data_IF_271273519748
#
_entry.id   IF_271273519748
#
_cell.length_a   1.000
_cell.length_b   1.000
_cell.length_c   1.000
_cell.angle_alpha   90.00
_cell.angle_beta   90.00
_cell.angle_gamma   90.00
#
_symmetry.space_group_name_H-M   'P 1'
#
loop_
_entity.id
_entity.type
_entity.pdbx_description
1 polymer ?
#
# COMPACT_ATOMS: atom_id res chain seq x y z
N UNK A 1 33.62 0.83 -37.32
CA UNK A 1 33.55 0.80 -35.76
C UNK A 1 33.05 2.08 -34.95
N UNK A 2 31.56 1.57 -34.61
CA UNK A 2 30.57 2.55 -33.66
C UNK A 2 30.83 2.17 -32.39
N UNK A 3 31.40 2.87 -31.78
CA UNK A 3 31.45 2.82 -30.16
C UNK A 3 30.71 3.17 -29.36
N UNK A 4 29.67 2.71 -29.15
CA UNK A 4 28.67 3.37 -27.97
C UNK A 4 28.86 2.79 -26.65
N UNK A 5 29.11 4.07 -26.01
CA UNK A 5 29.72 3.84 -24.89
C UNK A 5 27.61 3.89 -23.76
N UNK A 6 27.39 2.63 -23.45
CA UNK A 6 26.17 2.61 -23.00
C UNK A 6 26.50 3.90 -21.43
N UNK A 7 25.76 4.47 -21.43
CA UNK A 7 25.71 5.17 -19.81
C UNK A 7 25.06 4.02 -18.77
N UNK A 8 25.63 4.14 -18.20
CA UNK A 8 25.77 3.58 -16.50
C UNK A 8 24.70 4.34 -15.96
N UNK A 9 23.58 3.29 -16.09
CA UNK A 9 22.35 4.32 -14.81
C UNK A 9 22.36 3.53 -13.17
N UNK A 10 22.78 5.13 -12.78
CA UNK A 10 23.27 5.02 -11.08
C UNK A 10 22.18 3.71 -10.97
N UNK A 11 22.64 2.76 -10.35
CA UNK A 11 22.02 1.82 -9.27
C UNK A 11 21.56 2.11 -8.07
N UNK A 12 20.34 3.03 -7.57
CA UNK A 12 20.19 3.36 -6.37
C UNK A 12 19.94 2.14 -5.41
N UNK A 13 21.00 2.35 -4.59
CA UNK A 13 20.86 1.70 -3.26
C UNK A 13 19.14 0.86 -2.93
N UNK A 14 18.52 0.27 -3.11
CA UNK A 14 18.14 -0.78 -2.84
C UNK A 14 18.03 -0.45 -0.74
N UNK A 15 17.68 0.01 -0.26
CA UNK A 15 17.79 -0.03 1.57
C UNK A 15 17.02 -0.99 1.49
N UNK A 16 16.87 -2.24 1.56
CA UNK A 16 15.36 -3.20 2.03
C UNK A 16 15.00 -2.32 3.10
N UNK A 17 13.76 -2.37 3.16
CA UNK A 17 12.98 -1.85 4.56
C UNK A 17 12.82 -2.82 5.61
N UNK A 18 13.42 -2.72 6.88
CA UNK A 18 13.36 -3.81 7.88
C UNK A 18 12.05 -3.42 8.59
N UNK A 19 11.03 -4.41 8.00
CA UNK A 19 9.82 -4.54 8.74
C UNK A 19 9.24 -5.15 10.18
N UNK A 20 10.70 -6.16 10.44
CA UNK A 20 10.41 -7.80 11.12
C UNK A 20 9.70 -6.95 12.98
N UNK A 21 9.88 -6.17 13.15
CA UNK A 21 9.26 -5.20 14.15
C UNK A 21 7.88 -4.68 13.77
N UNK A 22 7.33 -4.49 12.86
CA UNK A 22 6.67 -3.27 12.24
C UNK A 22 5.39 -4.57 11.61
N UNK A 23 4.09 -3.80 12.79
CA UNK A 23 3.13 -3.63 11.52
C UNK A 23 2.59 -3.37 10.63
N UNK A 24 2.32 -3.94 9.31
CA UNK A 24 1.48 -3.74 8.32
C UNK A 24 0.19 -3.54 7.85
N UNK A 25 -0.57 -2.31 7.68
CA UNK A 25 -1.87 -2.68 7.53
C UNK A 25 -1.72 -2.65 5.66
N UNK A 26 -2.64 -3.79 4.74
CA UNK A 26 -2.98 -3.93 3.45
C UNK A 26 -4.34 -3.54 3.52
N UNK A 27 -5.06 -2.72 3.11
CA UNK A 27 -5.84 -2.06 2.55
C UNK A 27 -6.30 -2.14 1.58
N UNK A 28 -7.88 -2.76 1.47
CA UNK A 28 -8.44 -3.56 -0.32
C UNK A 28 -7.17 -4.83 -0.58
N UNK A 29 -7.24 -5.72 0.44
CA UNK A 29 -6.32 -6.58 0.62
C UNK A 29 -6.87 -7.71 -0.66
N UNK A 30 -7.98 -7.51 -1.41
CA UNK A 30 -8.59 -8.29 -1.80
C UNK A 30 -8.42 -10.30 -1.33
N UNK A 31 -7.81 -11.12 -2.08
CA UNK A 31 -7.18 -12.27 -1.54
C UNK A 31 -5.80 -12.22 -0.72
N UNK A 32 -5.29 -10.86 -0.18
CA UNK A 32 -4.40 -11.18 0.67
C UNK A 32 -3.05 -11.69 -0.05
N UNK A 33 -2.94 -11.32 -1.66
CA UNK A 33 -1.54 -11.64 -1.90
C UNK A 33 -0.58 -10.71 -1.54
N UNK A 34 -1.21 -9.17 -1.26
CA UNK A 34 0.27 -8.45 -1.13
C UNK A 34 0.28 -8.59 0.55
N UNK A 35 -0.34 -9.03 1.76
CA UNK A 35 -0.53 -9.04 2.81
C UNK A 35 0.61 -10.48 2.69
N UNK A 36 0.28 -11.47 2.25
CA UNK A 36 1.14 -12.84 2.82
C UNK A 36 2.78 -12.61 1.72
N UNK A 37 2.84 -11.77 0.63
CA UNK A 37 4.01 -11.56 0.34
C UNK A 37 5.00 -11.11 1.37
N UNK A 38 3.97 -9.76 2.18
CA UNK A 38 5.02 -8.97 3.23
C UNK A 38 5.07 -9.72 4.56
N UNK A 39 4.41 -10.87 4.72
CA UNK A 39 3.84 -11.74 6.01
C UNK A 39 5.53 -12.14 6.28
N UNK A 40 6.34 -12.53 5.88
CA UNK A 40 7.84 -13.35 6.27
C UNK A 40 8.76 -11.77 6.48
N UNK A 41 8.52 -11.07 6.41
CA UNK A 41 9.54 -10.07 6.68
C UNK A 41 8.81 -9.01 7.78
N UNK A 42 7.25 -9.48 7.97
CA UNK A 42 6.98 -8.53 9.48
C UNK A 42 6.26 -8.76 10.09
N UNK A 43 5.96 -7.81 11.68
CA UNK A 43 6.03 -8.97 12.96
C UNK A 43 4.50 -9.32 12.63
N UNK A 44 3.51 -8.22 12.00
CA UNK A 44 2.29 -8.70 11.95
C UNK A 44 1.97 -8.22 10.93
N UNK A 45 0.83 -8.58 9.53
CA UNK A 45 0.11 -8.18 8.52
C UNK A 45 -1.39 -7.58 8.78
N UNK A 46 -1.95 -6.99 8.81
CA UNK A 46 -3.42 -6.97 8.67
C UNK A 46 -4.31 -6.59 7.46
N UNK A 47 -5.01 -7.30 6.56
CA UNK A 47 -5.75 -7.25 5.46
C UNK A 47 -7.07 -6.79 5.67
N UNK A 48 -7.58 -5.57 4.91
CA UNK A 48 -8.93 -4.97 5.05
C UNK A 48 -9.87 -5.59 3.55
N UNK A 49 -10.62 -6.16 3.76
CA UNK A 49 -11.66 -6.75 2.43
C UNK A 49 -13.13 -6.15 2.74
N UNK A 50 -13.41 -5.80 1.58
CA UNK A 50 -14.87 -5.80 1.67
C UNK A 50 -15.80 -7.14 1.43
N UNK A 51 -14.73 -7.60 0.44
CA UNK A 51 -15.35 -9.08 0.07
C UNK A 51 -15.25 -10.13 0.87
N UNK A 52 -15.70 -10.84 1.39
CA UNK A 52 -16.42 -11.91 2.40
C UNK A 52 -15.74 -13.37 1.60
N UNK A 53 -16.13 -13.48 0.56
CA UNK A 53 -15.70 -14.48 0.27
C UNK A 53 -14.17 -14.48 -0.34
N UNK A 54 -13.61 -13.38 -0.33
CA UNK A 54 -11.87 -12.81 -0.84
C UNK A 54 -11.20 -12.78 0.16
N UNK A 55 -12.11 -12.78 1.23
CA UNK A 55 -11.48 -12.41 3.26
C UNK A 55 -11.21 -14.47 3.58
N UNK A 56 -12.01 -15.19 3.17
CA UNK A 56 -12.31 -16.61 3.56
C UNK A 56 -11.10 -17.08 2.45
N UNK A 57 -10.81 -16.68 1.46
CA UNK A 57 -9.39 -17.50 0.78
C UNK A 57 -8.27 -16.96 1.13
N UNK A 58 -8.37 -15.19 1.45
CA UNK A 58 -7.20 -14.91 1.82
C UNK A 58 -6.37 -15.71 3.14
N UNK A 59 -7.81 -16.00 4.15
CA UNK A 59 -7.30 -16.85 5.75
C UNK A 59 -6.71 -18.34 5.09
N UNK A 60 -7.19 -19.20 3.89
CA UNK A 60 -7.44 -20.24 3.28
C UNK A 60 -5.59 -20.24 3.14
N UNK A 61 -5.09 -19.45 2.33
CA UNK A 61 -3.99 -19.11 1.11
C UNK A 61 -2.64 -19.20 1.97
N UNK A 62 -3.34 -17.82 3.58
CA UNK A 62 -2.23 -17.69 4.43
C UNK A 62 -1.86 -18.95 5.54
N UNK A 63 -3.07 -19.53 5.66
CA UNK A 63 -2.86 -21.02 6.65
C UNK A 63 -2.22 -21.88 5.44
N UNK A 64 -2.25 -22.21 4.43
CA UNK A 64 -1.57 -22.83 3.33
C UNK A 64 -0.25 -22.85 3.04
N UNK A 65 0.12 -21.47 3.08
CA UNK A 65 1.95 -21.12 3.10
C UNK A 65 2.37 -21.05 4.45
N UNK A 66 1.63 -21.39 5.50
CA UNK A 66 2.19 -21.28 7.03
C UNK A 66 2.63 -20.33 7.24
N UNK A 67 1.55 -19.01 7.15
CA UNK A 67 1.22 -17.65 7.76
C UNK A 67 0.73 -17.27 8.42
N UNK A 68 1.21 -17.04 9.91
CA UNK A 68 0.28 -17.26 11.00
C UNK A 68 0.08 -15.88 11.79
N UNK A 69 1.13 -14.73 10.93
CA UNK A 69 1.23 -13.19 11.74
C UNK A 69 0.45 -12.80 10.28
N UNK A 70 -0.76 -13.39 9.78
CA UNK A 70 -1.39 -12.43 8.83
C UNK A 70 -3.11 -12.45 9.47
N UNK A 71 -3.65 -11.35 9.93
CA UNK A 71 -5.19 -11.39 9.98
C UNK A 71 -6.13 -10.92 9.11
N UNK A 72 -6.81 -11.17 8.94
CA UNK A 72 -8.28 -10.53 7.61
C UNK A 72 -9.33 -10.38 8.24
N UNK A 73 -9.60 -9.29 7.58
CA UNK A 73 -10.84 -8.67 8.63
C UNK A 73 -11.74 -8.14 7.13
N UNK A 74 -12.87 -9.39 7.34
CA UNK A 74 -14.26 -8.42 6.11
C UNK A 74 -14.86 -7.47 6.88
N UNK A 75 -14.81 -6.58 5.80
CA UNK A 75 -15.76 -5.21 6.13
C UNK A 75 -15.42 -3.72 4.96
N UNK A 76 -16.47 -3.43 4.99
CA UNK A 76 -15.45 -1.86 4.87
C UNK A 76 -14.45 -0.71 5.54
N UNK A 77 -13.89 -0.39 4.68
CA UNK A 77 -12.25 0.40 5.56
C UNK A 77 -13.08 1.66 6.42
N UNK A 78 -13.94 1.72 5.76
CA UNK A 78 -14.57 3.08 6.36
C UNK A 78 -15.28 2.87 7.87
N UNK A 79 -14.99 1.69 7.77
CA UNK A 79 -16.07 1.63 8.86
C UNK A 79 -15.58 0.74 10.11
N UNK A 80 -14.25 -0.34 9.36
CA UNK A 80 -13.84 -1.34 10.57
C UNK A 80 -12.24 -0.66 10.43
N UNK A 81 -11.92 0.12 10.10
CA UNK A 81 -10.71 0.69 10.45
C UNK A 81 -10.48 1.36 11.97
N UNK A 82 -11.28 1.89 12.23
CA UNK A 82 -11.66 2.67 13.87
C UNK A 82 -11.41 1.17 14.83
N UNK A 83 -11.87 0.20 14.29
CA UNK A 83 -12.25 -0.95 15.30
C UNK A 83 -11.20 -1.97 15.38
N UNK A 84 -9.80 -1.57 14.40
CA UNK A 84 -8.52 -2.18 14.95
C UNK A 84 -7.94 -1.61 16.10
N UNK A 85 -7.76 -2.74 17.07
CA UNK A 85 -6.56 -2.20 18.06
C UNK A 85 -5.46 -1.99 17.77
N UNK A 86 -4.89 -2.68 16.68
CA UNK A 86 -3.34 -2.20 16.17
C UNK A 86 -3.03 -1.14 15.45
N UNK A 87 -2.04 -0.49 15.96
CA UNK A 87 -1.54 0.66 15.23
C UNK A 87 -0.40 0.16 14.40
N UNK A 88 -0.74 0.49 12.58
CA UNK A 88 0.13 0.52 11.49
C UNK A 88 1.52 1.16 11.97
N UNK A 89 2.66 0.80 11.55
CA UNK A 89 3.77 1.37 11.15
C UNK A 89 3.64 1.87 10.06
N UNK A 90 3.49 1.05 9.02
CA UNK A 90 3.02 1.05 7.27
C UNK A 90 1.60 1.11 7.10
N UNK A 91 1.24 1.50 5.97
CA UNK A 91 0.21 1.36 5.38
C UNK A 91 0.09 0.79 3.88
N UNK A 92 -0.06 -0.21 3.37
CA UNK A 92 -0.49 -0.38 1.81
C UNK A 92 -1.62 -0.02 1.38
N UNK A 93 -1.91 0.55 0.44
CA UNK A 93 -3.40 0.95 -0.11
C UNK A 93 -3.16 0.43 -1.61
N UNK A 94 -4.36 -0.35 -2.23
CA UNK A 94 -4.56 -1.29 -3.44
C UNK A 94 -6.02 -0.79 -3.72
N UNK A 95 -6.34 0.23 -4.17
CA UNK A 95 -7.94 0.66 -4.31
C UNK A 95 -8.42 0.65 -5.22
N UNK A 96 -9.85 0.41 -5.38
CA UNK A 96 -10.68 0.10 -6.78
C UNK A 96 -10.23 1.18 -7.88
N UNK A 97 -10.58 1.14 -8.77
CA UNK A 97 -10.41 2.05 -9.96
C UNK A 97 -10.81 3.67 -9.74
N UNK A 98 -11.53 3.65 -8.86
CA UNK A 98 -12.58 5.21 -8.62
C UNK A 98 -11.84 5.62 -7.83
N UNK A 99 -10.43 5.24 -7.10
CA UNK A 99 -9.72 5.91 -5.66
C UNK A 99 -10.80 5.52 -4.68
N UNK A 100 -9.89 6.39 -3.73
CA UNK A 100 -10.40 5.93 -2.03
C UNK A 100 -11.44 6.60 -1.94
N UNK A 101 -12.42 6.10 -1.13
CA UNK A 101 -14.03 7.02 -1.00
C UNK A 101 -13.32 8.52 -0.08
N UNK A 102 -13.70 9.47 -0.08
CA UNK A 102 -12.91 10.56 0.60
C UNK A 102 -13.40 10.65 2.15
N UNK A 103 -14.33 10.19 2.68
CA UNK A 103 -14.40 10.22 4.50
C UNK A 103 -13.38 8.40 5.06
N UNK A 104 -12.80 7.64 4.06
CA UNK A 104 -12.08 6.75 4.36
C UNK A 104 -10.65 7.28 3.84
N UNK A 105 -10.18 7.76 2.74
CA UNK A 105 -8.91 8.76 3.12
C UNK A 105 -8.71 9.54 3.94
N UNK A 106 -9.67 10.49 4.43
CA UNK A 106 -9.28 11.34 5.41
C UNK A 106 -8.81 10.54 6.97
N UNK A 107 -9.85 8.87 7.32
CA UNK A 107 -9.47 8.33 8.37
C UNK A 107 -8.39 7.60 8.18
N UNK A 108 -7.75 7.31 6.91
CA UNK A 108 -6.30 6.86 6.64
C UNK A 108 -5.57 7.94 7.20
N UNK A 109 -5.48 8.93 6.47
CA UNK A 109 -4.73 10.18 7.12
C UNK A 109 -4.05 10.05 8.27
N UNK A 110 -5.43 10.18 9.12
CA UNK A 110 -5.83 10.28 10.41
C UNK A 110 -5.04 9.48 11.44
N UNK A 111 -4.62 8.38 11.18
CA UNK A 111 -3.29 7.48 11.51
C UNK A 111 -1.77 8.26 11.75
N UNK A 112 -1.59 9.45 10.77
CA UNK A 112 -0.53 9.84 10.93
C UNK A 112 0.65 8.82 10.36
N UNK A 113 0.57 7.16 9.76
CA UNK A 113 1.77 6.99 9.81
C UNK A 113 2.57 7.41 8.46
N UNK A 114 3.87 7.29 8.94
CA UNK A 114 4.61 8.16 8.38
C UNK A 114 5.15 7.43 7.13
N UNK A 115 4.60 6.22 6.39
CA UNK A 115 5.04 5.41 5.51
C UNK A 115 3.79 5.11 4.89
N UNK A 116 3.14 5.34 3.39
CA UNK A 116 2.49 4.41 2.51
C UNK A 116 2.88 4.45 1.46
N UNK A 117 2.25 3.33 0.68
CA UNK A 117 2.61 2.50 0.14
C UNK A 117 0.98 2.74 -0.70
N UNK A 118 1.09 3.02 -1.76
CA UNK A 118 -0.39 3.54 -2.59
C UNK A 118 -0.07 2.60 -4.27
N UNK A 119 -0.91 1.95 -4.49
CA UNK A 119 -1.20 1.06 -5.65
C UNK A 119 -2.05 0.98 -6.61
N UNK A 120 -1.65 1.67 -7.63
CA UNK A 120 -3.18 2.20 -8.63
C UNK A 120 -2.82 2.06 -9.96
N UNK A 121 -3.96 1.44 -9.99
CA UNK A 121 -4.51 0.79 -11.60
C UNK A 121 -4.99 1.94 -12.60
N UNK A 122 -4.92 3.14 -12.31
CA UNK A 122 -5.70 4.28 -12.66
C UNK A 122 -5.01 5.51 -12.36
N UNK A 123 -4.39 6.20 -12.87
CA UNK A 123 -2.91 7.78 -12.48
C UNK A 123 -4.41 8.67 -12.48
N UNK A 124 -5.39 8.81 -12.78
CA UNK A 124 -6.25 10.09 -12.52
C UNK A 124 -6.70 10.11 -11.52
N UNK A 125 -7.24 8.66 -10.62
CA UNK A 125 -8.06 8.48 -9.63
C UNK A 125 -6.59 9.11 -8.41
N UNK A 126 -6.04 8.38 -8.61
CA UNK A 126 -4.58 8.23 -7.56
C UNK A 126 -4.16 9.95 -7.77
N UNK A 127 -4.43 10.57 -8.65
CA UNK A 127 -3.76 11.84 -8.64
C UNK A 127 -4.56 12.57 -7.90
N UNK A 128 -6.44 12.12 -7.82
CA UNK A 128 -6.79 13.23 -7.08
C UNK A 128 -6.54 13.08 -5.49
N UNK A 129 -6.29 11.78 -5.46
CA UNK A 129 -6.37 11.12 -3.49
C UNK A 129 -4.92 11.76 -3.78
N UNK A 130 -4.01 11.74 -4.27
CA UNK A 130 -2.84 12.55 -3.61
C UNK A 130 -2.84 14.13 -3.27
N UNK A 131 -3.67 14.55 -3.82
CA UNK A 131 -3.75 16.14 -3.79
C UNK A 131 -4.01 15.82 -2.30
N UNK A 132 -4.81 15.39 -1.76
CA UNK A 132 -5.63 15.41 -0.47
C UNK A 132 -4.80 14.93 0.38
N UNK A 133 -3.23 13.96 -0.02
CA UNK A 133 -2.46 13.31 1.15
C UNK A 133 -1.74 14.70 1.21
N UNK A 134 -0.98 15.22 -0.26
CA UNK A 134 -0.09 16.37 0.25
C UNK A 134 -0.91 17.76 0.57
N UNK A 135 -1.67 17.63 0.90
CA UNK A 135 -2.62 19.40 1.61
C UNK A 135 -2.48 18.34 3.24
N UNK A 136 -2.44 17.16 3.44
CA UNK A 136 -2.03 16.98 4.78
C UNK A 136 -0.38 16.46 5.10
N UNK A 137 -0.08 16.65 4.39
CA UNK A 137 1.93 17.11 4.41
C UNK A 137 2.96 15.86 4.40
N UNK A 138 1.62 14.81 3.17
CA UNK A 138 2.52 13.68 2.81
C UNK A 138 3.17 14.04 1.27
N UNK A 139 4.48 13.64 1.16
CA UNK A 139 5.33 13.81 0.37
C UNK A 139 5.30 13.13 -0.62
N UNK A 140 5.12 12.69 -1.91
CA UNK A 140 5.41 11.96 -3.34
C UNK A 140 7.25 11.29 -3.23
N UNK A 141 7.98 10.61 -2.34
CA UNK A 141 9.19 10.03 -2.57
C UNK A 141 9.74 9.06 -3.74
N UNK A 142 8.66 8.39 -4.17
CA UNK A 142 9.31 7.36 -4.89
C UNK A 142 7.58 7.07 -6.14
N UNK A 143 7.92 7.16 -7.48
CA UNK A 143 7.02 6.40 -8.15
C UNK A 143 8.00 5.22 -9.10
N UNK A 144 6.72 4.20 -9.55
CA UNK A 144 7.33 2.93 -10.37
C UNK A 144 6.14 2.47 -10.91
N UNK A 145 6.49 2.56 -12.21
CA UNK A 145 5.12 2.42 -13.55
C UNK A 145 5.52 0.89 -13.22
N UNK A 146 4.07 0.09 -13.45
CA UNK A 146 5.24 -1.51 -14.02
C UNK A 146 3.99 -1.58 -15.04
N UNK A 147 4.21 -2.17 -16.60
CA UNK A 147 3.17 -2.33 -17.44
C UNK A 147 3.04 -3.89 -17.46
N UNK A 148 1.69 -4.42 -16.64
CA UNK A 148 1.42 -5.39 -16.48
C UNK A 148 0.78 -6.02 -17.79
N UNK A 149 -0.18 -5.19 -18.34
CA UNK A 149 -0.84 -5.66 -19.67
C UNK A 149 -0.45 -5.14 -20.82
N UNK A 150 0.90 -5.18 -21.40
CA UNK A 150 1.55 -4.99 -22.85
C UNK A 150 0.46 -5.12 -23.80
N UNK A 151 0.20 -3.81 -24.56
CA UNK A 151 -0.64 -3.59 -25.31
C UNK A 151 -1.77 -2.62 -24.81
N UNK A 152 -2.00 -2.50 -24.10
CA UNK A 152 -3.76 -1.74 -23.21
C UNK A 152 -3.07 -0.56 -22.73
N UNK A 153 -3.71 0.20 -22.57
CA UNK A 153 -4.09 1.36 -21.85
C UNK A 153 -3.77 1.44 -20.15
N UNK A 154 -3.08 -0.11 -19.92
CA UNK A 154 -3.10 -0.17 -18.09
C UNK A 154 -2.23 0.12 -17.53
N UNK A 155 -1.74 0.92 -17.04
CA UNK A 155 -0.60 0.65 -15.72
C UNK A 155 -0.43 0.72 -15.27
N UNK A 156 0.57 -0.03 -13.86
CA UNK A 156 0.06 -0.14 -12.36
C UNK A 156 1.25 0.84 -11.61
N UNK A 157 0.61 1.29 -11.28
CA UNK A 157 1.59 2.85 -10.20
C UNK A 157 1.58 2.99 -8.94
N UNK A 158 3.14 2.68 -8.59
CA UNK A 158 3.29 2.01 -7.30
C UNK A 158 4.08 3.35 -7.13
N UNK A 159 3.63 3.94 -5.99
CA UNK A 159 3.77 5.10 -5.35
C UNK A 159 4.58 5.07 -3.38
N UNK A 160 5.21 5.46 -3.78
CA UNK A 160 5.97 5.50 -1.84
C UNK A 160 5.15 7.13 -1.61
N UNK A 161 4.61 7.41 -0.70
CA UNK A 161 4.45 8.53 0.08
C UNK A 161 5.18 8.65 1.72
N UNK A 162 5.40 9.64 2.05
CA UNK A 162 6.22 9.72 3.40
C UNK A 162 5.49 11.22 3.96
N UNK A 163 5.07 11.01 5.32
CA UNK A 163 4.60 12.29 6.27
C UNK A 163 5.84 13.23 6.70
N UNK A 164 5.90 14.44 6.51
CA UNK A 164 7.00 15.09 6.89
C UNK A 164 6.73 15.47 8.23
N UNK A 165 7.78 14.99 8.56
CA UNK A 165 8.34 15.22 10.04
C UNK A 165 8.28 16.87 10.99
N UNK A 166 7.61 17.82 10.37
CA UNK A 166 8.02 18.69 10.86
C UNK A 166 6.11 19.48 10.54
N UNK A 167 5.46 19.15 10.61
CA UNK A 167 4.36 19.68 10.91
C UNK A 167 3.86 19.74 12.22
N UNK A 168 3.26 20.82 12.87
CA UNK A 168 3.19 20.68 14.48
C UNK A 168 1.62 19.97 13.92
N UNK A 169 1.23 18.90 15.00
CA UNK A 169 -0.63 18.73 14.54
C UNK A 169 -1.53 19.82 15.05
N UNK A 170 -2.30 20.19 14.06
CA UNK A 170 -3.30 20.97 14.43
C UNK A 170 -4.23 20.51 14.85
#
# INVERSE_FOLDING_TARGET
ALNGKASGGNATETHAVDLHDKVVFDLYSGTGTIAQLIAPVARKVIGVEIVEEAVEAAKENAALNGLDNCEFIAGDVLKVIDDIEEKPDYIILDPPRDGIHPKALQKIIDYGVKNIVYISCKPTSFARDLAVFQERGYELKRVSNVDLFPETVHVETVVKLSLKTNQPKI
#
